data_IF_578541951208
#
_entry.id   IF_578541951208
#
_cell.length_a   1.000
_cell.length_b   1.000
_cell.length_c   1.000
_cell.angle_alpha   90.00
_cell.angle_beta   90.00
_cell.angle_gamma   90.00
#
_symmetry.space_group_name_H-M   'P 1'
#
loop_
_entity.id
_entity.type
_entity.pdbx_description
1 polymer ?
#
# COMPACT_ATOMS: atom_id res chain seq x y z
N UNK A 1 36.30 1.41 -11.22
CA UNK A 1 35.86 2.95 -11.77
C UNK A 1 34.40 2.60 -11.71
N UNK A 2 33.47 2.70 -10.93
CA UNK A 2 32.01 3.22 -10.49
C UNK A 2 32.12 4.00 -9.30
N UNK A 3 32.11 5.55 -9.73
CA UNK A 3 32.02 6.61 -9.05
C UNK A 3 30.80 7.03 -8.86
N UNK A 4 30.13 7.05 -7.91
CA UNK A 4 29.29 8.14 -7.15
C UNK A 4 28.41 8.94 -8.26
N UNK A 5 27.40 7.93 -8.93
CA UNK A 5 25.87 9.00 -9.78
C UNK A 5 25.06 8.13 -8.91
N UNK A 6 24.93 8.03 -7.61
CA UNK A 6 23.37 7.38 -6.95
C UNK A 6 22.18 8.41 -6.31
N UNK A 7 22.94 9.64 -6.74
CA UNK A 7 21.71 10.77 -5.87
C UNK A 7 20.54 10.91 -7.30
N UNK A 8 20.62 10.48 -8.07
CA UNK A 8 19.46 10.23 -8.97
C UNK A 8 18.90 9.03 -8.80
N UNK A 9 19.28 8.14 -8.18
CA UNK A 9 18.73 6.36 -7.98
C UNK A 9 16.97 6.62 -7.43
N UNK A 10 15.93 6.47 -8.11
CA UNK A 10 14.48 6.16 -7.82
C UNK A 10 13.93 5.07 -7.65
N UNK A 11 12.96 4.51 -6.79
CA UNK A 11 12.09 3.69 -7.30
C UNK A 11 10.95 4.30 -7.77
N UNK A 12 10.56 3.33 -8.75
CA UNK A 12 9.60 3.77 -9.95
C UNK A 12 8.04 3.03 -9.35
N UNK A 13 8.02 1.71 -8.76
CA UNK A 13 6.95 1.11 -8.89
C UNK A 13 7.72 -0.62 -8.44
N UNK A 14 6.87 -1.46 -7.71
CA UNK A 14 6.62 -2.86 -7.04
C UNK A 14 5.58 -3.23 -7.61
N UNK A 15 5.86 -4.05 -8.49
CA UNK A 15 5.26 -5.60 -9.80
C UNK A 15 4.71 -6.62 -8.53
N UNK A 16 3.15 -7.34 -9.44
CA UNK A 16 2.71 -7.83 -8.18
C UNK A 16 3.71 -9.13 -7.90
N UNK A 17 4.73 -9.40 -8.47
CA UNK A 17 5.90 -10.60 -7.85
C UNK A 17 6.98 -10.14 -7.13
N UNK A 18 7.19 -9.07 -6.62
CA UNK A 18 7.80 -8.28 -5.79
C UNK A 18 9.16 -7.92 -6.09
N UNK A 19 9.21 -7.49 -7.39
CA UNK A 19 10.15 -7.33 -8.38
C UNK A 19 10.34 -5.59 -8.10
N UNK A 20 11.26 -4.90 -7.64
CA UNK A 20 11.01 -3.33 -8.13
C UNK A 20 11.70 -3.03 -9.20
N UNK A 21 11.06 -2.07 -9.63
CA UNK A 21 11.52 -1.23 -10.86
C UNK A 21 12.11 0.18 -10.24
N UNK A 22 13.19 0.45 -10.82
CA UNK A 22 13.79 1.64 -10.69
C UNK A 22 14.73 2.50 -12.11
N UNK A 23 14.84 3.40 -11.34
CA UNK A 23 15.39 4.08 -11.99
C UNK A 23 16.76 5.26 -11.88
N UNK A 24 17.19 5.63 -13.10
CA UNK A 24 19.18 6.65 -12.45
C UNK A 24 19.19 7.06 -13.88
N UNK A 25 20.08 8.12 -13.48
CA UNK A 25 20.40 9.32 -14.74
C UNK A 25 21.84 8.39 -15.26
N UNK A 26 22.27 8.06 -16.03
CA UNK A 26 23.60 8.00 -16.36
C UNK A 26 24.60 9.50 -16.26
N UNK A 27 25.67 9.43 -16.69
CA UNK A 27 26.40 10.35 -16.48
C UNK A 27 26.76 11.46 -17.83
N UNK A 28 25.61 10.66 -19.37
CA UNK A 28 25.11 11.15 -20.45
C UNK A 28 23.68 11.99 -19.90
N UNK A 29 23.18 11.81 -19.20
CA UNK A 29 21.29 12.15 -18.65
C UNK A 29 20.88 11.27 -19.14
N UNK A 30 20.84 9.90 -19.47
CA UNK A 30 20.02 8.82 -20.37
C UNK A 30 19.79 8.74 -19.24
N UNK A 31 17.95 8.40 -19.22
CA UNK A 31 17.21 7.58 -17.98
C UNK A 31 16.97 6.03 -18.31
N UNK A 32 17.94 5.54 -17.47
CA UNK A 32 18.28 3.98 -17.32
C UNK A 32 16.92 3.48 -16.67
N UNK A 33 16.45 2.21 -17.05
CA UNK A 33 15.47 1.62 -16.54
C UNK A 33 15.71 0.16 -15.68
N UNK A 34 15.88 -0.19 -14.61
CA UNK A 34 16.22 -1.24 -13.93
C UNK A 34 14.95 -2.00 -13.59
N UNK A 35 15.31 -3.48 -13.40
CA UNK A 35 14.66 -3.98 -12.28
C UNK A 35 15.21 -4.96 -11.57
N UNK A 36 14.96 -4.90 -10.25
CA UNK A 36 15.56 -5.50 -9.20
C UNK A 36 14.61 -6.58 -8.74
N UNK A 37 15.22 -8.17 -9.37
CA UNK A 37 14.28 -9.65 -8.69
C UNK A 37 14.72 -9.37 -6.96
N UNK A 38 13.62 -9.83 -6.38
CA UNK A 38 14.04 -9.59 -4.56
C UNK A 38 14.67 -10.97 -4.62
N UNK A 39 13.68 -12.00 -5.16
CA UNK A 39 14.16 -13.22 -4.94
C UNK A 39 15.52 -13.69 -5.28
N UNK A 40 16.03 -13.33 -6.00
CA UNK A 40 17.48 -13.67 -6.83
C UNK A 40 18.57 -12.72 -6.24
N UNK A 41 18.06 -11.23 -5.83
CA UNK A 41 18.68 -10.18 -5.78
C UNK A 41 19.58 -9.86 -6.46
N UNK A 42 19.39 -10.27 -7.92
CA UNK A 42 19.55 -9.86 -9.38
C UNK A 42 19.08 -8.93 -9.75
N UNK A 43 20.18 -7.21 -10.26
CA UNK A 43 19.63 -6.39 -11.33
C UNK A 43 19.60 -7.04 -12.97
N UNK A 44 18.71 -6.10 -13.48
CA UNK A 44 18.42 -6.76 -14.42
C UNK A 44 18.16 -5.41 -15.30
N UNK A 45 18.55 -4.40 -16.36
CA UNK A 45 18.66 -3.36 -17.66
C UNK A 45 17.48 -4.04 -18.43
N UNK A 46 16.54 -2.73 -18.41
CA UNK A 46 14.72 -3.19 -19.00
C UNK A 46 15.46 -2.58 -19.99
N UNK A 47 16.16 -1.41 -19.99
CA UNK A 47 15.32 -0.02 -21.12
C UNK A 47 16.50 0.97 -20.98
N UNK A 48 17.32 2.09 -21.92
CA UNK A 48 17.59 3.61 -21.16
C UNK A 48 16.69 3.91 -23.01
N UNK A 49 16.44 5.20 -22.46
CA UNK A 49 15.82 6.59 -23.11
C UNK A 49 16.63 7.32 -23.27
N UNK A 50 17.03 7.95 -24.46
CA UNK A 50 18.25 8.93 -24.85
C UNK A 50 17.61 10.17 -24.87
N UNK A 51 17.47 10.55 -23.87
CA UNK A 51 17.09 12.21 -23.49
C UNK A 51 16.73 12.20 -22.32
N UNK A 52 16.80 13.62 -21.67
CA UNK A 52 16.76 14.23 -20.21
C UNK A 52 15.08 14.02 -19.93
N UNK A 53 14.99 13.09 -19.62
CA UNK A 53 13.49 13.22 -19.44
C UNK A 53 13.49 13.22 -17.76
N UNK A 54 12.16 13.56 -17.09
CA UNK A 54 11.90 12.60 -16.00
C UNK A 54 10.82 11.52 -15.82
N UNK A 55 11.22 10.64 -15.50
CA UNK A 55 10.43 9.61 -15.62
C UNK A 55 8.95 9.92 -14.46
N UNK A 56 7.69 9.31 -14.40
CA UNK A 56 6.55 9.64 -13.71
C UNK A 56 6.46 8.30 -13.32
N UNK A 57 5.46 7.67 -14.24
CA UNK A 57 5.40 6.10 -13.71
C UNK A 57 6.29 5.14 -14.56
N UNK A 58 5.88 3.75 -14.25
CA UNK A 58 6.47 2.88 -15.11
C UNK A 58 6.19 1.62 -14.45
N UNK A 59 6.02 0.74 -15.23
CA UNK A 59 5.16 -0.96 -15.13
C UNK A 59 6.27 -1.70 -16.14
N UNK A 60 6.00 -3.28 -16.11
CA UNK A 60 6.95 -4.47 -16.40
C UNK A 60 5.62 -5.86 -16.61
N UNK A 61 5.60 -6.00 -18.24
CA UNK A 61 4.54 -6.85 -17.65
C UNK A 61 5.76 -8.44 -17.40
N UNK A 62 4.72 -9.44 -17.04
CA UNK A 62 4.90 -10.40 -16.02
C UNK A 62 6.44 -11.09 -16.74
N UNK A 63 5.87 -11.32 -18.28
CA UNK A 63 7.10 -12.19 -18.94
C UNK A 63 8.48 -10.99 -19.26
N UNK A 64 8.15 -9.99 -18.62
CA UNK A 64 9.44 -9.03 -18.88
C UNK A 64 9.50 -8.48 -20.40
N UNK A 65 8.46 -8.99 -21.52
CA UNK A 65 8.42 -8.74 -22.91
C UNK A 65 8.08 -6.53 -23.32
N UNK A 66 7.28 -6.17 -22.16
CA UNK A 66 6.85 -5.24 -22.47
C UNK A 66 7.24 -4.36 -21.35
N UNK A 67 7.83 -3.13 -21.71
CA UNK A 67 7.60 -1.97 -20.34
C UNK A 67 6.62 -1.28 -21.05
N UNK A 68 5.98 -0.16 -19.72
CA UNK A 68 4.95 1.13 -20.03
C UNK A 68 5.82 1.77 -19.32
N UNK A 69 5.91 2.93 -19.67
CA UNK A 69 6.59 4.08 -19.13
C UNK A 69 5.96 5.58 -19.66
N UNK A 70 5.64 6.17 -18.80
CA UNK A 70 5.43 7.39 -18.63
C UNK A 70 6.20 9.03 -18.09
N UNK A 71 6.92 9.92 -18.90
CA UNK A 71 7.96 10.30 -18.71
C UNK A 71 7.38 12.17 -19.53
N UNK A 72 8.12 12.68 -18.41
CA UNK A 72 7.77 14.42 -18.45
C UNK A 72 8.69 14.99 -18.85
N UNK A 73 9.18 15.98 -20.11
CA UNK A 73 10.01 16.92 -20.39
C UNK A 73 11.09 17.82 -19.00
N UNK A 74 12.12 17.20 -18.39
CA UNK A 74 12.87 18.10 -17.54
C UNK A 74 12.42 19.73 -18.46
N UNK A 75 12.28 20.31 -17.29
CA UNK A 75 12.29 21.90 -17.66
C UNK A 75 13.76 22.30 -17.03
N UNK A 76 14.34 22.66 -18.90
CA UNK A 76 15.99 23.36 -18.27
C UNK A 76 15.31 24.61 -17.48
N UNK A 77 16.28 25.46 -16.40
CA UNK A 77 15.89 26.05 -16.47
C UNK A 77 16.34 27.37 -16.81
N UNK A 78 15.29 28.50 -16.92
CA UNK A 78 15.39 29.69 -17.50
C UNK A 78 14.37 30.29 -18.56
N UNK A 79 14.02 28.92 -19.27
CA UNK A 79 12.75 29.76 -20.65
C UNK A 79 11.58 28.59 -21.01
N UNK A 80 10.56 28.75 -19.86
CA UNK A 80 9.23 28.98 -20.63
C UNK A 80 9.10 29.73 -21.65
N UNK A 81 9.40 28.87 -23.03
CA UNK A 81 8.56 29.28 -23.78
C UNK A 81 6.81 29.12 -23.90
N UNK A 82 6.60 29.67 -23.45
CA UNK A 82 5.11 29.74 -23.53
C UNK A 82 4.43 29.52 -24.95
N UNK A 83 4.66 28.98 -26.00
CA UNK A 83 5.02 29.11 -27.61
C UNK A 83 5.13 27.80 -28.32
N UNK A 84 5.67 27.06 -26.96
CA UNK A 84 5.76 25.84 -27.67
C UNK A 84 5.14 24.60 -27.56
N UNK A 85 4.29 24.21 -28.54
CA UNK A 85 2.66 23.03 -28.51
C UNK A 85 3.12 21.77 -28.51
N UNK A 86 4.03 21.04 -27.42
CA UNK A 86 4.41 19.80 -26.99
C UNK A 86 3.45 19.46 -25.67
N UNK A 87 2.86 18.34 -25.71
CA UNK A 87 2.70 17.56 -24.98
C UNK A 87 3.20 17.25 -23.80
N UNK A 88 3.21 17.71 -22.27
CA UNK A 88 3.92 17.41 -21.18
C UNK A 88 4.51 16.22 -21.22
N UNK A 89 3.18 15.40 -20.82
CA UNK A 89 3.55 14.12 -20.42
C UNK A 89 3.58 12.67 -21.61
N UNK A 90 4.26 11.93 -21.67
CA UNK A 90 4.39 11.40 -23.00
C UNK A 90 4.31 9.44 -22.49
N UNK A 91 3.32 9.11 -22.95
CA UNK A 91 3.06 7.84 -22.02
C UNK A 91 3.47 6.49 -23.20
N UNK A 92 4.37 5.89 -23.10
CA UNK A 92 5.20 5.15 -23.96
C UNK A 92 5.02 3.74 -23.44
N UNK A 93 4.80 2.49 -24.64
CA UNK A 93 4.91 1.41 -24.28
C UNK A 93 6.13 0.83 -25.53
N UNK A 94 7.02 -0.16 -24.81
CA UNK A 94 8.23 -0.57 -25.17
C UNK A 94 8.34 -1.80 -25.29
N UNK A 95 8.82 -2.98 -26.55
CA UNK A 95 8.76 -3.86 -26.83
C UNK A 95 10.19 -3.56 -26.27
N UNK A 96 10.79 -5.05 -25.41
CA UNK A 96 11.93 -5.45 -24.82
C UNK A 96 12.91 -6.18 -24.79
N UNK A 97 12.11 -7.27 -25.47
CA UNK A 97 12.65 -8.48 -25.82
C UNK A 97 13.01 -9.58 -26.78
N UNK A 98 13.57 -9.08 -28.23
CA UNK A 98 14.09 -8.12 -27.58
C UNK A 98 13.81 -6.55 -28.24
N UNK A 99 14.22 -5.48 -28.13
CA UNK A 99 14.09 -4.28 -28.67
C UNK A 99 13.66 -3.94 -29.64
N UNK A 100 12.65 -3.61 -30.30
CA UNK A 100 12.12 -3.77 -31.34
C UNK A 100 11.34 -2.09 -31.61
N UNK A 101 10.39 -1.70 -30.70
CA UNK A 101 9.12 -0.81 -31.26
C UNK A 101 9.10 -0.19 -30.10
N UNK A 102 8.63 1.10 -30.06
CA UNK A 102 8.01 2.13 -28.72
C UNK A 102 7.10 3.03 -29.67
N UNK A 103 6.18 2.92 -29.05
CA UNK A 103 4.62 2.64 -29.25
C UNK A 103 4.46 4.03 -28.53
N UNK A 104 3.65 5.00 -29.03
CA UNK A 104 2.70 5.98 -28.24
C UNK A 104 1.44 5.56 -27.87
N UNK A 105 1.46 5.24 -26.16
CA UNK A 105 -0.12 5.53 -25.66
C UNK A 105 -0.82 6.15 -25.47
N UNK A 106 -0.51 7.80 -25.34
CA UNK A 106 -0.80 8.68 -24.58
C UNK A 106 0.42 10.01 -24.98
N UNK A 107 -0.29 11.19 -25.34
CA UNK A 107 0.53 12.52 -25.39
C UNK A 107 -0.16 13.68 -24.95
N UNK A 108 -0.11 13.96 -23.67
CA UNK A 108 -1.31 14.89 -22.52
C UNK A 108 -0.54 15.59 -21.90
N UNK A 109 -1.25 16.60 -21.39
CA UNK A 109 -0.84 18.07 -20.77
C UNK A 109 -0.54 17.46 -19.03
N UNK A 110 -1.39 16.45 -18.76
CA UNK A 110 -1.79 15.45 -17.52
C UNK A 110 -0.72 15.01 -17.27
N UNK A 111 -0.54 14.30 -15.92
CA UNK A 111 0.67 13.13 -15.40
C UNK A 111 -0.38 11.61 -15.84
N UNK A 112 0.06 10.90 -16.11
CA UNK A 112 -0.09 9.48 -15.98
C UNK A 112 1.06 8.26 -15.29
N UNK A 113 -0.25 7.51 -14.46
CA UNK A 113 0.53 6.13 -14.20
C UNK A 113 0.08 5.40 -14.90
N UNK A 114 1.21 4.31 -14.66
CA UNK A 114 1.01 2.86 -15.86
C UNK A 114 0.93 1.50 -14.46
N UNK A 115 0.35 0.92 -14.83
CA UNK A 115 0.40 -0.79 -13.97
C UNK A 115 -0.09 -1.65 -14.90
N UNK A 116 0.74 -3.17 -15.40
CA UNK A 116 0.75 -3.75 -15.96
C UNK A 116 -0.06 -4.61 -14.53
N UNK A 117 -1.06 -5.74 -15.49
CA UNK A 117 -1.79 -6.86 -14.75
C UNK A 117 -1.21 -7.61 -14.86
N UNK A 118 -1.55 -8.81 -13.96
CA UNK A 118 -0.21 -10.07 -13.88
C UNK A 118 -1.41 -11.14 -14.07
N UNK A 119 -1.43 -12.19 -14.90
CA UNK A 119 -2.56 -13.28 -14.71
C UNK A 119 -2.32 -14.46 -13.49
N UNK A 120 -3.67 -15.02 -13.27
CA UNK A 120 -3.26 -15.55 -11.74
C UNK A 120 -2.68 -17.06 -12.14
N UNK A 121 -2.97 -17.59 -13.36
CA UNK A 121 -2.76 -19.12 -13.69
C UNK A 121 -1.42 -18.65 -14.42
N UNK A 122 -0.65 -19.64 -14.02
CA UNK A 122 0.60 -20.40 -14.51
C UNK A 122 0.90 -21.26 -16.19
N UNK A 123 -0.50 -21.18 -16.53
CA UNK A 123 -0.63 -21.77 -17.36
C UNK A 123 -0.34 -21.36 -18.52
N UNK A 124 0.33 -21.46 -19.78
CA UNK A 124 0.67 -20.71 -21.04
C UNK A 124 0.95 -19.11 -20.85
N UNK A 125 1.67 -18.62 -21.48
CA UNK A 125 1.89 -17.20 -21.56
C UNK A 125 0.85 -16.49 -22.63
N UNK A 126 -0.39 -15.71 -21.96
CA UNK A 126 -1.30 -15.36 -22.43
C UNK A 126 -0.92 -14.38 -23.42
N UNK A 127 -1.70 -14.17 -25.12
CA UNK A 127 -0.92 -13.43 -25.66
C UNK A 127 -1.49 -12.02 -25.66
N UNK A 128 -2.38 -11.99 -24.66
CA UNK A 128 -2.98 -10.70 -24.16
C UNK A 128 -2.62 -9.92 -23.21
N UNK A 129 -1.65 -8.98 -22.81
CA UNK A 129 -1.29 -8.39 -21.51
C UNK A 129 -2.36 -6.67 -21.31
N UNK A 130 -2.48 -7.07 -20.03
CA UNK A 130 -3.66 -5.67 -19.90
C UNK A 130 -3.06 -4.74 -18.77
N UNK A 131 -2.96 -3.54 -19.49
CA UNK A 131 -2.23 -1.88 -18.93
C UNK A 131 -3.22 -1.11 -18.06
N UNK A 132 -2.99 -0.90 -17.15
CA UNK A 132 -4.41 0.05 -16.52
C UNK A 132 -3.09 1.70 -16.61
N UNK A 133 -4.07 2.54 -17.45
CA UNK A 133 -3.52 4.06 -17.69
C UNK A 133 -4.48 4.76 -16.36
N UNK A 134 -4.02 5.41 -15.44
CA UNK A 134 -4.91 6.02 -14.67
C UNK A 134 -4.19 7.84 -14.95
N UNK A 135 -4.83 8.47 -14.85
CA UNK A 135 -5.07 9.90 -15.53
C UNK A 135 -5.04 11.13 -14.26
N UNK A 136 -4.01 12.04 -14.38
CA UNK A 136 -4.50 13.37 -13.59
C UNK A 136 -6.21 13.15 -13.54
N UNK A 137 -6.21 13.76 -14.70
CA UNK A 137 -7.70 14.18 -15.23
C UNK A 137 -8.59 13.39 -14.45
N UNK A 138 -8.84 12.50 -13.63
CA UNK A 138 -9.49 12.07 -12.55
C UNK A 138 -10.04 10.54 -13.26
N UNK A 139 -9.52 10.09 -14.39
CA UNK A 139 -9.72 8.64 -14.95
C UNK A 139 -8.95 7.06 -15.21
N UNK A 140 -9.47 6.35 -15.37
CA UNK A 140 -9.02 4.93 -15.51
C UNK A 140 -9.29 4.11 -16.85
N UNK A 141 -8.45 3.47 -17.28
CA UNK A 141 -8.49 2.73 -18.45
C UNK A 141 -7.61 1.51 -18.48
N UNK A 142 -8.31 0.97 -19.10
CA UNK A 142 -7.78 -0.37 -19.12
C UNK A 142 -7.28 -0.66 -20.50
N UNK A 143 -6.20 -0.92 -21.20
CA UNK A 143 -5.68 -1.42 -22.37
C UNK A 143 -5.43 -2.84 -22.78
N UNK A 144 -5.74 -3.15 -23.88
CA UNK A 144 -5.87 -4.82 -23.86
C UNK A 144 -4.35 -4.54 -25.31
N UNK A 145 -3.57 -5.34 -24.73
CA UNK A 145 -2.22 -5.43 -25.78
C UNK A 145 -1.83 -6.98 -25.78
N UNK A 146 -2.44 -7.20 -27.45
CA UNK A 146 -2.06 -8.32 -28.12
C UNK A 146 -0.65 -8.99 -28.37
N UNK A 147 0.01 -9.50 -28.12
CA UNK A 147 1.68 -10.27 -28.72
C UNK A 147 1.31 -11.87 -29.31
N UNK A 148 2.53 -11.59 -30.22
CA UNK A 148 2.66 -12.70 -30.84
C UNK A 148 4.47 -13.09 -30.46
N UNK A 149 4.54 -14.29 -30.40
CA UNK A 149 5.51 -14.64 -30.85
C UNK A 149 6.43 -14.73 -32.10
N UNK A 150 7.34 -13.77 -32.63
CA UNK A 150 7.89 -14.52 -33.87
C UNK A 150 9.30 -15.25 -33.57
N UNK A 151 9.37 -15.87 -34.96
CA UNK A 151 10.78 -16.82 -35.00
C UNK A 151 12.22 -16.51 -33.84
N UNK A 152 12.43 -17.44 -33.44
CA UNK A 152 13.53 -16.98 -31.88
C UNK A 152 13.44 -16.06 -30.68
N UNK A 153 12.14 -16.31 -30.20
CA UNK A 153 11.45 -15.84 -29.28
C UNK A 153 11.24 -14.22 -28.87
N UNK A 154 10.99 -13.83 -30.52
CA UNK A 154 10.57 -12.33 -30.55
C UNK A 154 9.48 -12.13 -30.08
N UNK A 155 8.85 -11.14 -29.06
CA UNK A 155 7.95 -10.95 -28.98
C UNK A 155 7.14 -9.42 -29.62
N UNK A 156 6.28 -9.55 -30.19
CA UNK A 156 5.82 -8.22 -31.05
C UNK A 156 4.28 -7.97 -31.00
N UNK A 157 3.76 -6.76 -30.75
CA UNK A 157 2.64 -6.38 -30.53
C UNK A 157 1.88 -6.22 -31.72
N UNK A 158 0.59 -7.22 -31.77
CA UNK A 158 0.14 -7.29 -32.89
C UNK A 158 -0.85 -6.02 -32.67
N UNK A 159 -1.48 -5.32 -34.15
CA UNK A 159 -2.12 -4.86 -34.10
C UNK A 159 -1.70 -3.42 -33.96
N UNK A 160 -1.12 -2.60 -33.74
CA UNK A 160 -0.04 -1.88 -33.06
C UNK A 160 -0.47 -0.35 -34.05
N UNK A 161 -1.29 -0.09 -34.50
CA UNK A 161 -2.08 1.00 -35.08
C UNK A 161 -3.01 1.44 -33.65
N UNK A 162 -4.02 0.80 -33.82
CA UNK A 162 -5.38 0.41 -32.36
C UNK A 162 -5.16 -0.20 -31.42
N UNK A 163 -4.65 -0.03 -29.82
CA UNK A 163 -4.83 -0.92 -28.70
C UNK A 163 -6.30 -0.61 -28.63
N UNK A 164 -7.45 -1.65 -28.06
CA UNK A 164 -8.63 -1.48 -27.76
C UNK A 164 -8.33 -1.66 -26.22
N UNK A 165 -9.56 -0.47 -25.45
CA UNK A 165 -9.40 0.90 -24.63
C UNK A 165 -10.70 0.46 -23.99
N UNK A 166 -10.44 0.01 -22.71
CA UNK A 166 -11.94 0.46 -21.88
C UNK A 166 -12.07 1.06 -20.67
N UNK A 167 -13.04 2.17 -20.51
CA UNK A 167 -13.18 2.66 -19.11
C UNK A 167 -13.41 2.04 -17.49
N UNK A 168 -12.54 2.27 -16.57
CA UNK A 168 -12.74 1.42 -15.58
C UNK A 168 -12.98 2.22 -14.67
N UNK A 169 -13.00 3.49 -14.45
CA UNK A 169 -13.54 4.35 -13.36
C UNK A 169 -13.18 6.02 -13.63
N UNK A 170 -14.33 6.86 -13.58
CA UNK A 170 -13.49 8.77 -13.82
C UNK A 170 -14.64 9.31 -12.45
N UNK A 171 -14.43 10.54 -12.87
CA UNK A 171 -14.52 11.68 -11.44
C UNK A 171 -14.03 11.21 -10.03
N UNK A 172 -13.06 10.57 -9.50
CA UNK A 172 -12.77 9.76 -8.43
C UNK A 172 -11.87 11.35 -8.07
N UNK A 173 -12.20 11.15 -6.56
CA UNK A 173 -11.09 11.93 -5.88
C UNK A 173 -10.10 11.31 -4.76
N UNK A 174 -9.88 10.03 -4.99
CA UNK A 174 -8.95 9.16 -4.49
C UNK A 174 -8.77 7.95 -5.01
N UNK A 175 -7.71 7.20 -5.26
CA UNK A 175 -7.68 5.85 -5.62
C UNK A 175 -6.14 5.10 -4.92
N UNK A 176 -6.65 3.87 -4.70
CA UNK A 176 -5.81 2.97 -4.19
C UNK A 176 -5.72 1.51 -4.91
N UNK A 177 -4.42 1.49 -5.27
CA UNK A 177 -4.00 -0.17 -6.27
C UNK A 177 -3.59 -0.77 -5.35
N UNK A 178 -4.39 -2.28 -4.71
CA UNK A 178 -3.74 -3.19 -4.36
C UNK A 178 -2.81 -4.24 -5.19
N UNK A 179 -1.98 -4.09 -5.58
CA UNK A 179 -0.89 -5.53 -6.33
C UNK A 179 -1.23 -6.22 -6.11
N UNK A 180 -0.97 -6.68 -4.60
CA UNK A 180 -0.93 -8.20 -4.45
C UNK A 180 -2.60 -8.91 -5.10
N UNK A 181 -3.24 -8.29 -4.71
CA UNK A 181 -4.97 -8.64 -5.19
C UNK A 181 -5.06 -8.26 -6.57
N UNK A 182 -4.95 -7.66 -6.75
CA UNK A 182 -4.87 -6.66 -8.33
C UNK A 182 -6.50 -6.39 -8.13
N UNK A 183 -6.54 -5.47 -7.25
CA UNK A 183 -7.82 -4.63 -6.66
C UNK A 183 -7.75 -3.16 -6.78
N UNK A 184 -8.91 -2.44 -7.65
CA UNK A 184 -9.11 -1.10 -7.85
C UNK A 184 -9.85 -0.47 -6.49
N UNK A 185 -8.99 0.48 -5.55
CA UNK A 185 -10.54 0.84 -4.47
C UNK A 185 -10.26 2.17 -5.47
N UNK A 186 -11.27 2.83 -5.24
CA UNK A 186 -11.33 4.48 -5.17
C UNK A 186 -12.77 4.75 -4.83
N UNK A 187 -12.60 6.69 -4.94
CA UNK A 187 -14.14 7.16 -3.80
C UNK A 187 -14.23 8.20 -5.27
N UNK A 188 -15.66 8.07 -5.58
CA UNK A 188 -16.36 9.09 -5.97
C UNK A 188 -17.55 9.85 -5.31
N UNK A 189 -17.63 11.40 -5.62
CA UNK A 189 -18.42 12.37 -4.59
C UNK A 189 -19.95 11.96 -5.41
N UNK A 190 -20.49 11.43 -4.72
CA UNK A 190 -22.11 10.98 -5.41
C UNK A 190 -23.03 12.20 -4.19
N UNK A 191 -23.43 13.36 -4.97
CA UNK A 191 -24.07 13.78 -4.32
C UNK A 191 -23.65 14.79 -3.04
N UNK A 192 -22.49 15.01 -2.95
CA UNK A 192 -21.30 15.18 -1.97
C UNK A 192 -21.29 14.09 -0.44
N UNK A 193 -21.74 13.29 -0.95
CA UNK A 193 -21.40 11.79 -0.20
C UNK A 193 -19.97 10.88 -0.85
N UNK A 194 -18.61 10.99 0.15
CA UNK A 194 -18.07 9.85 -0.35
C UNK A 194 -18.59 8.48 -0.29
N UNK A 195 -18.60 7.94 -1.51
CA UNK A 195 -18.49 6.80 -2.18
C UNK A 195 -17.06 5.46 -2.21
N UNK A 196 -17.22 4.63 -1.11
CA UNK A 196 -15.90 3.97 -1.89
C UNK A 196 -16.36 2.76 -2.46
N UNK A 197 -15.76 2.36 -3.54
CA UNK A 197 -15.81 1.42 -4.97
C UNK A 197 -14.49 0.83 -4.72
N UNK A 198 -14.82 -0.94 -4.97
CA UNK A 198 -13.75 -1.87 -5.49
C UNK A 198 -13.97 -2.50 -6.43
N UNK A 199 -12.87 -2.55 -7.38
CA UNK A 199 -13.01 -3.30 -8.53
C UNK A 199 -12.02 -4.33 -8.79
N UNK A 200 -12.40 -5.87 -8.69
CA UNK A 200 -11.67 -6.32 -8.79
C UNK A 200 -11.18 -6.76 -10.41
N UNK A 201 -9.72 -7.16 -10.40
CA UNK A 201 -9.64 -7.66 -11.75
C UNK A 201 -9.20 -9.00 -11.63
N UNK A 202 -9.70 -9.79 -12.83
CA UNK A 202 -9.74 -11.08 -12.98
C UNK A 202 -8.59 -11.92 -14.23
N UNK A 203 -8.84 -12.99 -13.81
CA UNK A 203 -7.26 -13.52 -15.19
C UNK A 203 -8.58 -13.76 -16.42
N UNK A 204 -9.84 -13.78 -16.48
CA UNK A 204 -9.97 -13.84 -17.48
C UNK A 204 -10.39 -12.70 -18.50
N UNK A 205 -9.38 -11.62 -17.88
CA UNK A 205 -9.41 -10.06 -18.65
C UNK A 205 -10.87 -9.35 -18.35
N UNK A 206 -11.56 -9.72 -17.59
CA UNK A 206 -12.94 -9.16 -17.09
C UNK A 206 -12.54 -8.23 -15.52
N UNK A 207 -13.06 -7.09 -15.30
CA UNK A 207 -13.05 -6.67 -14.20
C UNK A 207 -14.96 -6.38 -13.83
N UNK A 208 -15.10 -6.54 -12.34
CA UNK A 208 -16.15 -6.56 -12.23
C UNK A 208 -16.41 -5.17 -10.85
N UNK A 209 -17.20 -4.55 -10.48
CA UNK A 209 -17.32 -3.86 -9.15
C UNK A 209 -18.01 -5.05 -8.23
N UNK A 210 -17.50 -5.08 -7.27
CA UNK A 210 -17.11 -5.83 -5.91
C UNK A 210 -18.52 -5.52 -4.76
N UNK A 211 -18.24 -4.16 -4.79
CA UNK A 211 -19.28 -2.93 -3.95
C UNK A 211 -18.74 -1.99 -3.87
N UNK A 212 -20.15 -0.90 -3.45
CA UNK A 212 -19.84 0.31 -3.30
C UNK A 212 -20.61 0.58 -2.07
N UNK A 213 -20.19 1.51 -1.10
CA UNK A 213 -20.13 1.52 0.64
C UNK A 213 -20.23 3.08 0.63
N UNK A 214 -21.27 4.01 1.29
CA UNK A 214 -20.86 4.83 1.50
C UNK A 214 -20.22 5.07 2.81
N UNK A 215 -19.17 6.38 2.77
CA UNK A 215 -18.04 6.39 3.78
C UNK A 215 -18.41 7.79 4.33
N UNK A 216 -18.41 8.00 6.01
CA UNK A 216 -18.63 9.18 6.73
C UNK A 216 -17.27 9.94 6.92
N UNK A 217 -16.78 10.08 5.70
CA UNK A 217 -15.54 11.02 5.42
C UNK A 217 -15.71 12.16 4.36
N UNK A 218 -15.15 13.31 4.88
CA UNK A 218 -15.24 14.60 4.26
C UNK A 218 -14.24 14.56 3.84
N UNK A 219 -14.29 14.00 1.88
CA UNK A 219 -12.96 14.66 0.99
C UNK A 219 -13.45 15.58 0.30
N UNK A 220 -12.40 16.77 -0.28
CA UNK A 220 -12.65 17.91 -0.97
C UNK A 220 -12.66 17.62 -2.55
N UNK A 221 -13.35 17.80 -3.27
CA UNK A 221 -12.84 17.71 -4.62
C UNK A 221 -11.64 18.40 -5.16
N UNK A 222 -11.12 19.60 -4.39
CA UNK A 222 -10.12 20.47 -5.06
C UNK A 222 -8.64 19.73 -5.09
N UNK A 223 -8.53 18.58 -4.94
CA UNK A 223 -7.24 17.60 -5.04
C UNK A 223 -8.11 16.02 -5.18
N UNK A 224 -7.14 15.41 -6.06
CA UNK A 224 -7.11 13.73 -6.02
C UNK A 224 -5.75 12.98 -5.58
N UNK A 225 -5.91 11.96 -4.88
CA UNK A 225 -4.83 11.24 -4.43
C UNK A 225 -4.47 10.30 -4.95
N UNK A 226 -3.77 9.47 -5.50
CA UNK A 226 -3.13 8.22 -5.60
C UNK A 226 -2.81 7.68 -4.72
N UNK A 227 -2.19 6.09 -4.29
CA UNK A 227 -1.91 5.40 -3.24
C UNK A 227 -1.46 4.06 -3.76
N UNK A 228 -0.21 4.03 -3.66
CA UNK A 228 0.59 2.66 -4.26
C UNK A 228 0.35 2.58 -6.19
N UNK A 229 0.62 4.06 -6.73
CA UNK A 229 0.66 3.89 -8.21
C UNK A 229 1.88 4.47 -8.66
N UNK A 230 2.75 4.00 -7.95
CA UNK A 230 4.57 4.29 -8.37
C UNK A 230 4.57 5.37 -8.80
N UNK A 231 4.41 6.68 -7.86
CA UNK A 231 5.37 8.21 -8.22
C UNK A 231 4.83 8.65 -7.15
N UNK A 232 5.61 9.28 -6.03
CA UNK A 232 5.52 10.44 -5.09
C UNK A 232 6.96 11.37 -4.89
N UNK A 233 7.24 12.37 -5.80
CA UNK A 233 8.09 13.36 -5.65
C UNK A 233 8.41 13.38 -4.20
N UNK A 234 9.84 13.66 -3.99
CA UNK A 234 10.23 13.94 -2.77
C UNK A 234 9.61 15.66 -2.48
N UNK A 235 9.50 16.44 -3.83
CA UNK A 235 9.19 17.79 -3.92
C UNK A 235 7.54 17.74 -3.39
N UNK A 236 6.81 16.86 -3.96
CA UNK A 236 4.68 16.89 -3.74
C UNK A 236 5.29 16.54 -1.99
N UNK A 237 6.22 15.93 -1.62
CA UNK A 237 6.10 15.57 0.08
C UNK A 237 5.66 16.75 1.11
N UNK A 238 6.01 18.17 0.54
CA UNK A 238 5.28 19.72 1.07
C UNK A 238 3.73 20.19 0.45
N UNK A 239 3.35 19.26 -0.22
CA UNK A 239 2.08 19.24 -0.80
C UNK A 239 1.30 18.03 -0.34
N UNK A 240 1.67 17.05 -0.13
CA UNK A 240 1.32 15.42 0.86
C UNK A 240 0.82 16.26 2.02
N UNK A 241 1.45 17.03 2.72
CA UNK A 241 0.83 17.84 4.21
C UNK A 241 -0.38 18.25 4.02
N UNK A 242 -1.25 18.91 2.95
CA UNK A 242 -2.26 19.07 2.77
C UNK A 242 -3.27 18.56 2.41
N UNK A 243 -3.42 16.90 2.27
CA UNK A 243 -3.90 15.79 1.78
C UNK A 243 -4.22 14.69 2.79
N UNK A 244 -5.55 14.46 3.14
CA UNK A 244 -6.39 13.27 4.13
C UNK A 244 -5.15 12.50 4.15
N UNK A 245 -5.05 11.72 4.53
CA UNK A 245 -3.96 9.92 4.87
C UNK A 245 -5.43 9.52 5.27
N UNK A 246 -5.71 8.31 3.56
CA UNK A 246 -6.60 7.38 3.03
C UNK A 246 -6.20 6.40 3.02
N UNK A 247 -6.17 4.68 3.93
CA UNK A 247 -5.54 3.98 3.26
C UNK A 247 -6.58 3.07 3.49
N UNK A 248 -6.80 1.86 2.64
CA UNK A 248 -7.44 0.48 2.59
C UNK A 248 -6.51 -0.52 2.77
N UNK A 249 -7.06 -1.44 3.93
CA UNK A 249 -6.19 -2.80 3.95
C UNK A 249 -6.92 -3.80 3.98
N UNK A 250 -7.08 -5.08 3.52
CA UNK A 250 -7.48 -6.14 2.85
C UNK A 250 -6.10 -7.37 3.90
N UNK A 251 -6.44 -8.38 4.19
CA UNK A 251 -5.90 -9.59 4.81
C UNK A 251 -6.34 -10.64 4.11
N UNK A 252 -5.64 -11.78 4.25
CA UNK A 252 -5.77 -13.08 3.32
C UNK A 252 -7.03 -13.58 4.34
N UNK A 253 -7.64 -13.04 5.28
CA UNK A 253 -8.95 -13.74 6.31
C UNK A 253 -10.35 -13.17 5.58
N UNK A 254 -9.83 -12.08 4.78
CA UNK A 254 -10.54 -11.32 3.90
C UNK A 254 -11.46 -10.22 4.69
N UNK A 255 -10.66 -9.92 6.28
CA UNK A 255 -11.03 -8.24 6.66
C UNK A 255 -10.70 -7.34 5.65
N UNK A 256 -11.28 -6.53 6.04
CA UNK A 256 -11.61 -5.41 5.06
C UNK A 256 -11.51 -3.81 6.05
N UNK A 257 -10.54 -3.24 6.11
CA UNK A 257 -10.85 -2.10 6.73
C UNK A 257 -10.45 -0.81 5.99
N UNK A 258 -10.87 0.29 6.52
CA UNK A 258 -10.24 1.66 6.03
C UNK A 258 -9.96 2.70 6.94
N UNK A 259 -8.70 3.16 6.83
CA UNK A 259 -8.04 4.08 8.13
C UNK A 259 -8.15 5.59 7.21
N UNK A 260 -8.21 6.01 8.18
CA UNK A 260 -9.27 7.91 7.70
C UNK A 260 -8.17 8.66 8.65
N UNK A 261 -7.47 9.75 8.11
CA UNK A 261 -6.83 10.74 9.06
C UNK A 261 -6.76 12.17 8.61
N UNK A 262 -7.65 12.83 8.59
CA UNK A 262 -8.06 14.42 8.10
C UNK A 262 -6.77 14.58 8.49
N UNK A 263 -7.20 16.21 7.57
CA UNK A 263 -5.93 17.22 7.56
C UNK A 263 -6.40 17.67 9.02
N UNK A 264 -4.83 17.80 10.01
CA UNK A 264 -5.23 19.23 11.11
C UNK A 264 -4.73 20.53 11.41
N UNK A 265 -5.30 21.17 12.18
CA UNK A 265 -4.66 22.37 11.73
C UNK A 265 -3.91 22.74 13.00
N UNK A 266 -4.25 22.09 14.08
CA UNK A 266 -3.47 22.12 15.03
C UNK A 266 -2.94 20.74 15.49
N UNK A 267 -1.53 20.99 16.34
CA UNK A 267 -0.25 20.02 16.72
C UNK A 267 -0.68 19.40 17.78
N UNK A 268 -1.90 19.75 18.54
CA UNK A 268 -2.30 19.32 20.48
C UNK A 268 -2.86 18.39 20.21
N UNK A 269 -3.83 17.57 19.22
CA UNK A 269 -4.23 16.53 19.04
C UNK A 269 -4.96 16.48 17.46
N UNK A 270 -4.26 14.79 17.26
CA UNK A 270 -4.73 14.21 16.19
C UNK A 270 -5.76 13.02 16.47
N UNK A 271 -6.54 13.12 15.25
CA UNK A 271 -7.65 12.50 15.38
C UNK A 271 -7.63 11.59 14.25
N UNK A 272 -7.83 10.27 14.12
CA UNK A 272 -7.57 9.14 12.98
C UNK A 272 -8.49 8.40 13.11
N UNK A 273 -9.31 7.72 11.81
CA UNK A 273 -10.81 6.68 11.91
C UNK A 273 -10.03 5.25 11.14
N UNK A 274 -11.11 4.49 12.00
CA UNK A 274 -11.00 2.77 11.00
C UNK A 274 -12.26 2.60 10.88
N UNK A 275 -12.27 2.24 9.95
CA UNK A 275 -14.15 1.77 9.20
C UNK A 275 -13.35 0.34 9.35
N UNK A 276 -14.58 -0.63 10.01
CA UNK A 276 -14.12 -1.81 10.20
C UNK A 276 -15.36 -2.60 9.04
N UNK A 277 -15.23 -2.50 7.92
CA UNK A 277 -16.22 -2.99 6.66
C UNK A 277 -16.79 -4.30 7.35
N UNK A 278 -16.58 -5.55 6.96
CA UNK A 278 -16.22 -6.11 7.65
C UNK A 278 -17.32 -6.50 9.45
N UNK A 279 -17.23 -5.55 9.63
CA UNK A 279 -17.91 -5.39 10.81
C UNK A 279 -19.30 -4.86 10.82
N UNK A 280 -18.92 -3.63 9.76
CA UNK A 280 -20.44 -2.53 9.91
C UNK A 280 -20.04 -1.44 10.68
N UNK A 281 -19.13 -1.36 11.47
CA UNK A 281 -18.95 -0.21 12.12
C UNK A 281 -17.32 0.78 11.97
N UNK A 282 -17.42 2.23 12.54
CA UNK A 282 -16.34 2.86 12.20
C UNK A 282 -15.99 2.84 14.32
N UNK A 283 -14.42 3.38 14.17
CA UNK A 283 -13.87 3.83 15.71
C UNK A 283 -13.25 4.91 15.26
N UNK A 284 -13.09 5.97 16.02
CA UNK A 284 -12.48 7.01 15.82
C UNK A 284 -11.62 7.42 17.15
N UNK A 285 -10.43 7.88 16.97
CA UNK A 285 -9.26 7.72 18.09
C UNK A 285 -8.76 9.23 18.25
N UNK A 286 -8.58 9.72 19.34
CA UNK A 286 -8.08 11.22 19.37
C UNK A 286 -6.79 11.14 19.81
N UNK A 287 -5.77 10.88 19.81
CA UNK A 287 -4.36 11.25 20.54
C UNK A 287 -3.81 12.79 20.65
N UNK A 288 -3.66 13.15 22.54
CA UNK A 288 -3.48 14.18 22.51
C UNK A 288 -1.59 14.53 22.30
N UNK A 289 -1.10 14.95 21.61
CA UNK A 289 0.42 15.45 21.78
C UNK A 289 0.47 16.61 22.73
N UNK A 290 1.87 15.77 23.28
CA UNK A 290 2.55 17.04 24.46
C UNK A 290 2.88 18.30 23.35
N UNK A 291 3.59 18.97 24.06
CA UNK A 291 4.13 20.32 23.68
C UNK A 291 5.45 19.52 22.47
N UNK A 292 5.26 19.81 21.26
CA UNK A 292 5.62 19.41 20.21
C UNK A 292 7.09 20.55 19.50
N UNK A 293 7.76 20.64 19.41
CA UNK A 293 8.81 21.61 18.55
C UNK A 293 8.61 20.92 16.95
N UNK A 294 8.05 22.51 16.67
CA UNK A 294 7.70 22.31 15.09
C UNK A 294 8.27 21.76 14.07
N UNK A 295 9.44 21.40 14.30
CA UNK A 295 10.08 20.94 13.48
C UNK A 295 10.10 19.78 12.79
N UNK A 296 8.86 18.82 12.86
CA UNK A 296 9.11 17.66 12.37
C UNK A 296 7.65 17.28 11.57
N UNK A 297 7.56 17.78 10.10
CA UNK A 297 6.28 17.59 9.36
C UNK A 297 5.51 16.37 8.85
N UNK A 298 6.02 15.60 9.47
CA UNK A 298 5.78 13.90 9.41
C UNK A 298 4.04 13.42 9.52
N UNK A 299 3.33 13.06 8.34
CA UNK A 299 2.22 12.45 8.83
C UNK A 299 1.80 10.78 9.14
N UNK A 300 1.02 11.08 9.86
CA UNK A 300 0.55 9.64 10.30
C UNK A 300 0.83 8.59 9.14
N UNK A 301 1.61 7.51 9.71
CA UNK A 301 1.67 6.11 8.98
C UNK A 301 0.73 5.36 9.15
N UNK A 302 0.34 4.71 8.14
CA UNK A 302 -1.00 3.32 8.51
C UNK A 302 -0.09 2.39 7.94
N UNK A 303 0.46 1.23 8.68
CA UNK A 303 0.96 -0.03 8.08
C UNK A 303 -0.37 -1.44 8.49
N UNK A 304 -0.36 -2.45 7.38
CA UNK A 304 -0.30 -3.34 7.46
C UNK A 304 0.14 -4.73 8.02
N UNK A 305 -0.63 -5.32 9.17
CA UNK A 305 0.54 -6.10 10.19
C UNK A 305 -0.47 -7.85 10.10
N UNK A 306 -1.07 -7.69 8.87
CA UNK A 306 -2.10 -9.07 8.88
C UNK A 306 -3.36 -8.97 9.81
N UNK A 307 -3.18 -9.35 11.32
CA UNK A 307 -4.39 -9.10 12.02
C UNK A 307 -4.40 -7.77 12.67
N UNK A 308 -3.11 -6.94 12.26
CA UNK A 308 -3.58 -5.49 13.50
C UNK A 308 -2.98 -4.89 12.09
N UNK A 309 -3.50 -3.49 12.51
CA UNK A 309 -3.19 -2.02 11.89
C UNK A 309 -2.26 -1.40 12.73
N UNK A 310 -1.04 -0.84 12.55
CA UNK A 310 0.05 -0.02 13.12
C UNK A 310 -0.48 1.32 12.13
N UNK A 311 -0.99 2.21 13.72
CA UNK A 311 -0.96 4.08 13.64
C UNK A 311 -0.02 4.12 14.37
N UNK A 312 1.22 4.67 13.27
CA UNK A 312 2.40 5.48 13.53
C UNK A 312 2.51 7.32 13.29
N UNK A 313 2.91 7.61 14.46
CA UNK A 313 3.47 9.10 14.36
C UNK A 313 5.00 9.05 15.08
N UNK A 314 6.09 9.13 13.97
CA UNK A 314 6.95 9.40 14.17
C UNK A 314 7.33 9.92 16.08
N UNK A 315 8.53 9.51 16.74
CA UNK A 315 8.52 10.19 17.76
C UNK A 315 7.43 10.48 19.05
N UNK A 316 6.15 10.20 18.44
CA UNK A 316 5.11 10.69 19.19
C UNK A 316 4.26 9.34 19.99
N UNK A 317 3.43 8.24 19.29
CA UNK A 317 2.32 7.68 19.84
C UNK A 317 2.89 6.49 18.57
N UNK A 318 2.56 4.78 19.09
CA UNK A 318 2.21 3.90 18.31
C UNK A 318 0.74 3.10 18.76
N UNK A 319 0.30 3.01 17.54
CA UNK A 319 -1.40 2.47 18.73
C UNK A 319 -1.14 1.00 17.34
N UNK A 320 -1.52 -0.12 17.66
CA UNK A 320 -1.23 -1.24 17.24
C UNK A 320 -3.03 -1.47 17.59
N UNK A 321 -3.61 -1.62 16.19
CA UNK A 321 -5.04 -2.18 16.30
C UNK A 321 -5.60 -3.15 15.81
N UNK A 322 -5.72 -4.16 16.43
CA UNK A 322 -6.74 -5.22 16.69
C UNK A 322 -7.80 -5.66 15.34
N UNK A 323 -7.55 -5.36 14.30
CA UNK A 323 -8.74 -5.42 13.13
C UNK A 323 -9.65 -6.63 12.84
N UNK A 324 -9.14 -7.79 13.81
CA UNK A 324 -9.96 -8.98 13.67
C UNK A 324 -11.02 -8.99 14.54
N UNK A 325 -11.01 -8.33 16.21
CA UNK A 325 -11.90 -7.96 16.70
C UNK A 325 -11.34 -6.59 17.69
N UNK A 326 -12.20 -6.02 16.45
CA UNK A 326 -12.45 -3.90 17.18
C UNK A 326 -13.09 -4.07 18.03
N UNK A 327 -13.64 -4.94 18.56
CA UNK A 327 -14.77 -4.25 19.69
C UNK A 327 -13.73 -4.72 21.11
N UNK A 328 -12.90 -5.61 20.74
CA UNK A 328 -12.10 -6.23 22.22
C UNK A 328 -11.02 -4.83 22.39
N UNK A 329 -10.70 -3.66 22.95
CA UNK A 329 -10.30 -2.77 23.18
C UNK A 329 -8.39 -3.31 23.87
N UNK A 330 -9.23 -4.39 24.57
CA UNK A 330 -7.82 -5.21 25.28
C UNK A 330 -7.10 -5.68 24.27
N UNK A 331 -7.56 -6.14 23.66
CA UNK A 331 -6.49 -6.66 22.19
C UNK A 331 -5.72 -5.76 21.59
N UNK A 332 -5.56 -4.88 21.72
CA UNK A 332 -5.21 -3.18 20.72
C UNK A 332 -4.10 -2.71 21.80
N UNK A 333 -2.70 -2.75 21.18
CA UNK A 333 -1.54 -1.57 22.57
C UNK A 333 -1.50 -0.20 22.09
N UNK A 334 -1.66 0.46 22.85
CA UNK A 334 -1.40 2.21 22.17
C UNK A 334 -0.50 2.32 23.48
N UNK A 335 0.64 2.95 22.58
CA UNK A 335 1.81 3.13 23.07
C UNK A 335 2.24 4.90 23.01
N UNK A 336 3.07 5.51 23.93
CA UNK A 336 2.68 7.01 23.78
C UNK A 336 4.40 7.61 23.99
N UNK A 337 4.82 8.86 23.44
CA UNK A 337 5.98 8.73 23.59
C UNK A 337 7.56 8.45 24.44
N UNK A 338 7.12 8.87 25.18
CA UNK A 338 7.71 8.28 26.96
C UNK A 338 7.87 6.73 26.51
N UNK A 339 7.99 5.96 25.84
CA UNK A 339 8.51 4.38 26.07
C UNK A 339 9.59 4.35 24.67
N UNK A 340 10.30 3.71 25.75
CA UNK A 340 11.37 2.72 24.64
C UNK A 340 11.24 2.12 23.73
N UNK A 341 10.13 1.67 23.53
CA UNK A 341 9.82 1.20 22.53
C UNK A 341 9.51 2.01 20.77
N UNK A 342 9.07 3.08 21.30
CA UNK A 342 9.06 4.41 20.22
C UNK A 342 10.14 5.05 19.73
N UNK A 343 11.38 5.42 20.56
CA UNK A 343 12.62 5.47 19.88
C UNK A 343 13.40 4.38 19.17
N UNK A 344 13.00 2.71 19.13
CA UNK A 344 13.41 2.01 18.55
C UNK A 344 13.06 2.14 16.75
N UNK A 345 11.70 2.85 16.98
CA UNK A 345 11.33 2.90 15.39
C UNK A 345 11.82 3.56 14.44
N UNK A 346 11.27 3.76 13.35
CA UNK A 346 12.12 4.61 12.22
C UNK A 346 11.09 6.16 12.37
N UNK A 347 12.22 7.20 13.10
CA UNK A 347 12.30 8.25 12.74
C UNK A 347 11.50 8.62 11.20
N UNK A 348 12.08 8.32 9.99
CA UNK A 348 11.85 8.66 8.70
C UNK A 348 10.49 8.22 8.61
N UNK A 349 9.81 9.34 7.26
CA UNK A 349 8.35 8.41 6.83
C UNK A 349 8.61 7.41 6.28
N UNK A 350 7.31 6.71 7.01
CA UNK A 350 7.17 5.65 6.31
C UNK A 350 6.15 5.83 4.80
N UNK A 351 6.10 4.55 4.13
CA UNK A 351 5.40 4.45 3.08
C UNK A 351 5.01 3.34 3.01
N UNK A 352 3.69 3.20 3.65
CA UNK A 352 3.27 1.41 3.54
C UNK A 352 2.79 1.13 1.83
N UNK A 353 3.10 -0.39 1.65
CA UNK A 353 2.72 -0.64 0.67
C UNK A 353 1.93 -1.76 0.59
N UNK A 354 1.46 -2.50 -0.56
CA UNK A 354 0.89 -3.68 -0.02
C UNK A 354 1.88 -5.15 0.20
N UNK A 355 0.80 -6.06 1.10
CA UNK A 355 1.47 -7.00 1.73
C UNK A 355 2.58 -6.92 2.52
N UNK A 356 2.23 -6.10 3.35
CA UNK A 356 3.14 -5.83 4.70
C UNK A 356 4.37 -4.56 4.30
N UNK A 357 4.80 -4.54 3.25
CA UNK A 357 5.99 -3.79 2.16
C UNK A 357 5.69 -2.32 2.94
N UNK A 358 7.22 -2.01 3.12
CA UNK A 358 6.90 -0.60 3.90
C UNK A 358 8.45 0.08 3.12
N UNK A 359 8.52 1.34 2.69
CA UNK A 359 9.44 2.10 2.25
C UNK A 359 9.47 3.03 3.36
N UNK A 360 10.73 3.01 3.55
CA UNK A 360 11.32 3.89 3.91
C UNK A 360 11.79 5.17 3.55
N UNK A 361 11.57 6.07 3.39
CA UNK A 361 11.69 7.66 2.44
C UNK A 361 12.80 8.10 2.35
N UNK A 362 13.50 8.07 4.16
CA UNK A 362 14.65 8.52 4.52
C UNK A 362 15.84 7.54 4.27
N UNK A 363 15.78 6.31 3.93
CA UNK A 363 16.56 5.87 3.50
C UNK A 363 16.72 5.10 1.84
N UNK A 364 15.91 5.18 1.36
CA UNK A 364 15.40 4.49 0.09
C UNK A 364 15.30 2.92 0.40
N UNK A 365 15.65 2.54 1.80
CA UNK A 365 14.78 1.07 1.98
C UNK A 365 13.90 0.39 2.24
N UNK A 366 13.73 -0.70 1.03
CA UNK A 366 12.12 -1.48 0.94
C UNK A 366 12.54 -2.38 2.15
N UNK A 367 11.71 -2.56 3.60
CA UNK A 367 11.34 -3.46 4.76
C UNK A 367 10.01 -4.49 3.83
N UNK A 368 9.86 -5.24 5.01
CA UNK A 368 8.84 -6.05 5.40
C UNK A 368 8.60 -5.59 6.70
N UNK A 369 7.32 -4.87 7.30
CA UNK A 369 6.87 -4.63 8.82
C UNK A 369 5.99 -6.02 9.01
N UNK A 370 7.18 -7.04 10.63
CA UNK A 370 6.38 -8.10 10.98
C UNK A 370 6.49 -7.65 12.35
N UNK A 371 5.20 -8.59 13.21
CA UNK A 371 5.33 -8.33 14.74
C UNK A 371 6.36 -9.74 15.12
N UNK A 372 7.39 -9.21 15.65
CA UNK A 372 8.46 -10.21 16.00
C UNK A 372 8.39 -10.77 17.77
N UNK A 373 7.76 -11.65 17.76
CA UNK A 373 7.24 -12.66 19.14
C UNK A 373 8.06 -12.26 19.91
N UNK A 374 9.72 -12.31 20.04
CA UNK A 374 10.65 -12.71 21.31
C UNK A 374 10.73 -11.17 21.66
N UNK A 375 10.64 -10.22 20.80
CA UNK A 375 10.32 -8.46 20.80
C UNK A 375 9.32 -8.46 21.99
N UNK A 376 8.01 -9.16 21.49
CA UNK A 376 6.64 -8.84 22.00
C UNK A 376 6.58 -9.64 23.04
N UNK A 377 7.19 -10.56 23.79
CA UNK A 377 7.46 -11.61 24.76
C UNK A 377 8.37 -10.67 25.79
N UNK A 378 9.13 -10.45 25.08
CA UNK A 378 9.95 -9.54 26.31
C UNK A 378 9.59 -8.10 26.92
N UNK A 379 8.88 -7.62 25.87
CA UNK A 379 7.98 -6.08 25.82
C UNK A 379 7.05 -6.52 26.87
N UNK A 380 6.13 -7.70 26.91
CA UNK A 380 5.25 -8.19 27.88
C UNK A 380 6.14 -8.17 28.95
N UNK A 381 7.00 -8.82 29.00
CA UNK A 381 7.87 -8.66 30.28
C UNK A 381 8.12 -7.59 31.08
N UNK A 382 8.53 -6.83 30.38
CA UNK A 382 9.06 -5.74 31.21
C UNK A 382 7.65 -4.27 31.19
N UNK A 383 6.55 -4.55 30.17
CA UNK A 383 5.80 -3.32 30.27
C UNK A 383 5.19 -3.40 31.90
N UNK A 384 4.67 -1.96 32.42
CA UNK A 384 4.40 -2.19 33.83
C UNK A 384 2.73 -2.09 33.68
N UNK A 385 2.51 -1.28 32.47
CA UNK A 385 0.89 -0.88 32.65
C UNK A 385 -0.37 -2.53 32.35
N UNK A 386 -0.90 -2.88 33.29
CA UNK A 386 -1.61 -4.20 32.83
C UNK A 386 -2.74 -3.83 31.81
N UNK A 387 -3.22 -2.86 31.22
CA UNK A 387 -3.90 -2.42 29.70
C UNK A 387 -3.06 -3.18 28.90
N UNK A 388 -1.43 -3.03 28.55
CA UNK A 388 -0.17 -3.08 27.38
C UNK A 388 -0.09 -4.25 28.04
N UNK A 389 -0.57 -4.96 29.42
CA UNK A 389 0.05 -6.69 29.57
C UNK A 389 -0.54 -7.19 28.88
N UNK A 390 -2.26 -7.10 29.23
CA UNK A 390 -3.11 -7.86 28.34
C UNK A 390 -3.45 -7.51 26.64
N UNK A 391 -3.29 -6.28 26.11
CA UNK A 391 -2.72 -5.98 25.01
C UNK A 391 -1.71 -7.23 23.98
N UNK A 392 -0.33 -7.32 24.59
CA UNK A 392 0.60 -8.00 24.40
C UNK A 392 0.29 -9.25 24.51
N UNK A 393 -0.17 -10.22 26.17
CA UNK A 393 -0.45 -11.03 25.69
C UNK A 393 -1.24 -11.82 24.49
N UNK A 394 -2.61 -10.97 24.21
CA UNK A 394 -3.16 -11.34 22.86
C UNK A 394 -2.96 -11.03 21.94
N UNK A 395 -1.79 -9.91 21.64
CA UNK A 395 -0.77 -9.84 20.60
C UNK A 395 0.26 -11.27 20.01
N UNK A 396 0.91 -11.70 21.25
CA UNK A 396 2.03 -12.74 21.28
C UNK A 396 1.00 -13.44 20.92
N UNK A 397 -0.04 -14.22 21.28
CA UNK A 397 -0.81 -15.55 21.24
C UNK A 397 -1.02 -15.41 19.63
N UNK A 398 -1.79 -14.25 19.19
CA UNK A 398 -2.35 -14.60 17.95
C UNK A 398 -1.02 -14.39 16.44
N UNK A 399 0.21 -13.97 17.17
CA UNK A 399 1.08 -14.09 16.03
C UNK A 399 2.01 -15.37 16.06
N UNK A 400 1.52 -16.15 16.69
CA UNK A 400 2.29 -17.77 17.18
C UNK A 400 2.44 -18.52 16.15
N UNK A 401 3.64 -19.47 15.69
CA UNK A 401 4.06 -19.84 14.65
C UNK A 401 4.65 -21.29 15.03
N UNK A 402 4.52 -21.07 16.32
CA UNK A 402 4.86 -22.57 17.40
C UNK A 402 3.85 -22.05 18.57
N UNK A 403 2.69 -22.32 18.53
CA UNK A 403 1.90 -22.03 20.19
C UNK A 403 2.23 -22.66 21.05
N UNK A 404 2.75 -23.74 21.21
CA UNK A 404 3.37 -24.74 22.42
C UNK A 404 4.36 -24.34 22.69
N UNK A 405 5.56 -24.60 22.07
CA UNK A 405 6.39 -23.62 22.34
C UNK A 405 6.71 -22.28 23.58
N UNK A 406 5.66 -21.55 22.71
CA UNK A 406 5.33 -19.62 23.00
C UNK A 406 4.16 -20.12 24.21
N UNK A 407 3.33 -20.86 24.85
CA UNK A 407 2.37 -20.93 25.87
C UNK A 407 3.34 -21.61 26.59
N UNK A 408 4.22 -22.53 26.35
CA UNK A 408 5.01 -22.43 27.60
C UNK A 408 6.27 -21.58 28.66
N UNK A 409 6.67 -20.58 27.78
CA UNK A 409 7.46 -19.80 27.58
C UNK A 409 6.82 -18.18 29.00
N UNK A 410 4.96 -18.63 28.65
CA UNK A 410 4.12 -17.30 29.11
C UNK A 410 4.15 -18.10 30.34
N UNK A 411 3.44 -19.30 29.97
CA UNK A 411 3.12 -20.24 31.17
C UNK A 411 4.10 -19.98 32.63
N UNK A 412 5.89 -20.24 32.37
CA UNK A 412 6.65 -20.08 33.02
C UNK A 412 6.75 -18.42 33.96
N UNK A 413 6.48 -17.99 32.95
CA UNK A 413 6.71 -16.37 33.45
C UNK A 413 5.37 -16.04 34.05
N UNK A 414 4.12 -16.64 34.10
CA UNK A 414 3.26 -16.14 34.96
C UNK A 414 3.39 -16.90 35.70
N UNK A 415 3.73 -18.27 36.17
CA UNK A 415 4.24 -19.02 37.46
C UNK A 415 5.57 -17.91 38.22
N UNK A 416 6.33 -17.35 37.50
CA UNK A 416 6.97 -16.83 38.39
C UNK A 416 6.62 -15.11 38.73
N UNK A 417 5.32 -14.88 37.99
CA UNK A 417 5.08 -13.33 38.56
C UNK A 417 3.54 -12.96 38.14
N UNK A 418 3.06 -14.30 39.97
CA UNK A 418 1.49 -14.26 39.60
C UNK A 418 0.60 -13.16 40.07
N UNK A 419 1.28 -12.14 40.68
CA UNK A 419 0.99 -11.12 41.08
C UNK A 419 1.15 -9.97 40.27
N UNK A 420 1.94 -9.98 39.04
CA UNK A 420 2.00 -9.17 38.10
C UNK A 420 0.99 -7.99 37.64
N UNK A 421 -0.11 -8.72 37.66
CA UNK A 421 -1.55 -7.69 37.10
C UNK A 421 -2.62 -7.55 38.19
N UNK A 422 -2.58 -6.37 38.40
CA UNK A 422 -3.77 -5.91 39.33
C UNK A 422 -4.93 -5.79 39.12
N UNK A 423 -5.57 -5.55 37.73
CA UNK A 423 -6.84 -5.05 36.94
C UNK A 423 -7.26 -6.73 36.33
N UNK A 424 -6.36 -7.65 36.20
CA UNK A 424 -7.56 -8.98 35.43
C UNK A 424 -6.39 -10.19 36.26
N UNK A 425 -7.32 -11.36 36.05
CA UNK A 425 -6.61 -12.67 36.53
C UNK A 425 -5.68 -13.11 35.07
N UNK A 426 -4.09 -12.83 35.42
CA UNK A 426 -3.39 -13.59 34.52
C UNK A 426 -3.45 -14.88 34.05
N UNK A 427 -3.81 -15.69 34.43
CA UNK A 427 -3.81 -17.04 34.44
C UNK A 427 -4.97 -17.70 33.68
N UNK A 428 -6.11 -16.58 34.27
CA UNK A 428 -7.30 -16.86 33.42
C UNK A 428 -7.70 -16.42 32.15
N UNK A 429 -6.88 -14.89 32.14
CA UNK A 429 -7.06 -14.76 31.08
C UNK A 429 -6.17 -15.65 29.41
N UNK A 430 -5.44 -15.68 30.29
CA UNK A 430 -3.82 -16.46 29.47
C UNK A 430 -4.67 -17.95 28.98
N UNK A 431 -5.61 -18.78 29.52
CA UNK A 431 -6.12 -19.80 29.45
C UNK A 431 -7.31 -19.46 28.00
N UNK A 432 -8.03 -18.19 28.53
CA UNK A 432 -9.21 -17.76 27.88
C UNK A 432 -8.61 -17.61 26.18
N UNK A 433 -7.61 -16.56 26.08
CA UNK A 433 -6.80 -16.17 24.96
C UNK A 433 -6.05 -17.79 24.28
N UNK A 434 -5.13 -18.52 25.01
CA UNK A 434 -4.73 -19.55 24.38
C UNK A 434 -5.85 -20.34 23.54
N UNK A 435 -6.70 -20.58 24.40
CA UNK A 435 -7.28 -21.55 23.67
C UNK A 435 -8.35 -20.89 22.80
N UNK A 436 -8.87 -19.50 23.07
CA UNK A 436 -9.32 -19.03 21.40
C UNK A 436 -7.90 -19.05 19.93
N UNK A 437 -6.98 -18.89 20.64
CA UNK A 437 -6.33 -18.75 19.15
C UNK A 437 -5.73 -20.34 18.70
N UNK A 438 -6.04 -21.23 19.84
CA UNK A 438 -5.98 -22.41 19.07
C UNK A 438 -7.14 -23.46 18.45
N UNK A 439 -8.28 -22.72 18.51
CA UNK A 439 -9.72 -23.15 18.01
C UNK A 439 -9.42 -22.55 16.48
N UNK A 440 -9.19 -20.60 16.82
CA UNK A 440 -9.78 -19.96 16.00
C UNK A 440 -9.24 -20.45 14.38
N UNK A 441 -8.15 -20.64 13.68
CA UNK A 441 -7.53 -20.54 12.83
C UNK A 441 -7.97 -21.98 12.19
N UNK A 442 -9.01 -22.94 12.59
CA UNK A 442 -9.76 -23.97 12.01
C UNK A 442 -11.11 -23.31 11.67
N UNK A 443 -11.77 -22.58 12.00
CA UNK A 443 -12.66 -21.60 12.19
C UNK A 443 -12.71 -20.62 10.81
N UNK A 444 -11.43 -19.70 10.47
CA UNK A 444 -11.21 -19.12 9.68
C UNK A 444 -11.51 -19.42 8.33
N UNK A 445 -11.87 -20.27 7.83
CA UNK A 445 -12.87 -20.46 6.81
C UNK A 445 -14.10 -20.54 6.69
N UNK A 446 -14.35 -19.67 7.73
CA UNK A 446 -16.14 -19.19 7.95
C UNK A 446 -15.82 -17.68 7.13
N UNK A 447 -14.50 -17.14 7.44
CA UNK A 447 -14.97 -15.31 7.21
C UNK A 447 -14.61 -16.13 5.11
N UNK A 448 -13.83 -16.67 4.93
CA UNK A 448 -14.00 -16.98 3.24
C UNK A 448 -15.53 -17.33 2.87
N UNK A 449 -16.36 -17.80 3.16
CA UNK A 449 -17.65 -18.28 3.04
C UNK A 449 -18.41 -16.68 2.57
N UNK A 450 -18.11 -16.03 2.84
CA UNK A 450 -18.67 -14.36 2.60
C UNK A 450 -17.79 -13.58 1.74
N UNK A 451 -17.72 -13.99 0.81
CA UNK A 451 -16.98 -13.12 -0.68
C UNK A 451 -17.83 -11.76 -0.68
N UNK A 452 -17.83 -10.72 0.36
CA UNK A 452 -18.62 -9.61 -0.34
C UNK A 452 -19.61 -9.37 -1.24
N UNK A 453 -20.77 -10.24 -0.78
CA UNK A 453 -22.16 -10.35 -1.81
C UNK A 453 -22.75 -9.13 -1.08
N UNK A 454 -23.16 -8.52 -1.69
CA UNK A 454 -24.22 -6.93 -1.31
C UNK A 454 -25.60 -7.89 -1.13
N UNK A 455 -25.69 -7.45 0.46
CA UNK A 455 -26.78 -8.04 1.42
C UNK A 455 -27.45 -6.45 1.45
N UNK A 456 -28.46 -6.26 0.34
CA UNK A 456 -29.23 -5.16 0.14
C UNK A 456 -30.71 -4.66 0.90
N UNK A 457 -29.82 -5.44 2.28
CA UNK A 457 -30.78 -5.50 3.03
C UNK A 457 -30.45 -5.92 4.85
N UNK A 458 -30.33 -4.46 4.84
CA UNK A 458 -30.22 -4.78 6.77
C UNK A 458 -30.84 -3.54 7.49
N UNK A 459 -31.93 -3.09 6.75
CA UNK A 459 -32.75 -1.97 6.91
C UNK A 459 -33.95 -2.45 7.93
N UNK A 460 -33.56 -4.02 8.57
CA UNK A 460 -34.96 -4.62 9.37
C UNK A 460 -34.02 -4.96 10.22
N UNK A 461 -33.77 -5.02 11.06
CA UNK A 461 -33.86 -5.42 12.66
C UNK A 461 -32.70 -4.35 13.29
N UNK A 462 -33.84 -3.51 13.78
CA UNK A 462 -34.10 -2.80 15.41
C UNK A 462 -34.45 -1.85 15.71
#
# INVERSE_FOLDING_TARGET
>A
VLENNYESLRVLNVERNGNIIYTYKDDKGNVFFGLYDYKTKQNEHLYTFEKDLQVVSCSVNRERTLLAASLVQAAKEGRRNELQPGSRCLTLLVEIHPINNVKVLKAVDSYIWVQFLYPQVESHPLPENHLLLTSEEKYIEQLHIQVTQEDGNRVVIKNSGHLPRQRVAEDFVWAQWDMSEQRLYYIDLKKSRSVLKCIQFYADEHFSLMFEAPLDVSLSDSGFKLVNFGYDDLQDQEKLSKHPTLCVFTNHTGSLCVCYCPNFDSWEQITYSVLYFHKGHGKTFTATLGHVDSRVTKGITFLSLDYYVAVYLPGHFFHLLNIQHPDLICHSLFLTGNSEVIDMLPHSPLQSLSGSLVLDWGSGKLYRALLNQSYLLEFLWNTRLDCEKLALLHCVLSCGRDPRRLEAKIIQWISENISACHSFDLVQEFIIASSYWSIYPETSNMDKLLPYSSLLTWDTVS
#
